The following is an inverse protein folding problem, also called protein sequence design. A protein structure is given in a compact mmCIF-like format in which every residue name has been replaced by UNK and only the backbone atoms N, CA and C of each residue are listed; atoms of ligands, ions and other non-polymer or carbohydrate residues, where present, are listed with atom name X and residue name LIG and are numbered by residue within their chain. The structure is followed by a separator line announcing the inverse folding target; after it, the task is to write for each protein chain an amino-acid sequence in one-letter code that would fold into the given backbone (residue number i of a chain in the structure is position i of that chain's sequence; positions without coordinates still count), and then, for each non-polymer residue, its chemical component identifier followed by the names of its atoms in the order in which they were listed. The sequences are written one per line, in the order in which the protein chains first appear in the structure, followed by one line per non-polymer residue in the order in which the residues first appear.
data_IF_018632946761
#
_entry.id   IF_018632946761
#
_cell.length_a   1.000
_cell.length_b   1.000
_cell.length_c   1.000
_cell.angle_alpha   90.00
_cell.angle_beta   90.00
_cell.angle_gamma   90.00
#
_symmetry.space_group_name_H-M   'P 1'
#
loop_
_entity.id
_entity.type
_entity.pdbx_description
1 polymer ?
#
# COMPACT_ATOMS: atom_id res chain seq x y z
N UNK A 1 85.14 -25.78 31.58
CA UNK A 1 84.74 -25.26 32.83
C UNK A 1 83.24 -24.54 33.08
N UNK A 2 83.30 -24.79 34.18
CA UNK A 2 81.73 -24.91 34.47
C UNK A 2 81.10 -23.53 35.45
N UNK A 3 79.70 -23.12 34.53
CA UNK A 3 79.20 -22.33 35.98
C UNK A 3 77.53 -22.74 36.00
N UNK A 4 77.12 -23.72 36.13
CA UNK A 4 75.58 -23.58 37.14
C UNK A 4 75.31 -22.43 37.85
N UNK A 5 74.12 -21.74 37.63
CA UNK A 5 72.85 -21.45 38.38
C UNK A 5 71.65 -21.40 38.01
N UNK A 6 71.06 -22.29 39.24
CA UNK A 6 70.12 -22.52 39.75
C UNK A 6 68.63 -21.31 40.10
N UNK A 7 67.53 -22.03 39.81
CA UNK A 7 66.66 -21.37 40.86
C UNK A 7 65.79 -19.94 40.41
N UNK A 8 64.52 -20.00 40.00
CA UNK A 8 63.30 -20.24 40.96
C UNK A 8 62.03 -20.40 40.57
N UNK A 9 61.44 -21.41 40.52
CA UNK A 9 59.79 -21.54 40.63
C UNK A 9 59.71 -20.11 41.60
N UNK A 10 58.48 -19.53 40.89
CA UNK A 10 56.89 -19.28 41.72
C UNK A 10 55.91 -19.05 40.58
N UNK A 11 55.40 -20.43 41.88
CA UNK A 11 53.89 -20.41 41.61
C UNK A 11 53.64 -18.81 42.22
N UNK A 12 52.75 -18.45 40.96
CA UNK A 12 51.62 -17.41 41.21
C UNK A 12 50.18 -18.04 40.47
N UNK A 13 49.95 -18.92 41.30
CA UNK A 13 48.32 -19.01 41.36
C UNK A 13 47.42 -17.23 41.37
N UNK A 14 46.90 -17.05 40.42
CA UNK A 14 45.74 -16.11 40.51
C UNK A 14 44.74 -16.46 39.48
N UNK A 15 43.94 -16.80 40.25
CA UNK A 15 42.47 -16.99 39.96
C UNK A 15 42.27 -15.39 39.31
N UNK A 16 42.05 -15.66 37.94
CA UNK A 16 41.28 -15.13 37.38
C UNK A 16 40.00 -15.62 36.66
N UNK A 17 38.91 -15.52 37.79
CA UNK A 17 38.06 -15.76 37.93
C UNK A 17 37.28 -15.16 36.67
N UNK A 18 37.33 -15.60 35.37
CA UNK A 18 36.72 -14.86 34.07
C UNK A 18 34.81 -14.80 34.74
N UNK A 19 34.19 -13.44 34.06
CA UNK A 19 32.86 -13.20 34.76
C UNK A 19 31.92 -14.19 33.88
N UNK A 20 31.61 -15.17 34.32
CA UNK A 20 30.37 -16.19 33.46
C UNK A 20 29.20 -15.52 33.24
N UNK A 21 28.90 -15.02 32.44
CA UNK A 21 27.26 -14.74 32.46
C UNK A 21 26.93 -13.37 31.75
N UNK A 22 28.08 -13.47 29.88
CA UNK A 22 27.00 -12.53 29.04
C UNK A 22 26.63 -13.85 28.04
N UNK A 23 25.06 -14.43 28.77
CA UNK A 23 24.72 -15.68 27.85
C UNK A 23 24.32 -14.51 26.58
N UNK A 24 24.39 -14.88 25.34
CA UNK A 24 23.78 -14.37 23.73
C UNK A 24 22.89 -13.31 24.17
N UNK A 25 22.62 -11.83 24.15
CA UNK A 25 21.18 -11.97 24.18
C UNK A 25 20.77 -12.18 22.68
N UNK A 26 19.47 -12.72 22.83
CA UNK A 26 18.98 -13.07 21.53
C UNK A 26 18.34 -11.64 21.51
N UNK A 27 19.42 -11.65 20.01
CA UNK A 27 18.77 -10.06 19.16
C UNK A 27 17.40 -10.50 18.54
N UNK A 28 16.50 -10.45 19.11
CA UNK A 28 15.11 -10.36 18.44
C UNK A 28 15.18 -9.72 17.09
N UNK A 29 15.59 -10.88 16.29
CA UNK A 29 16.24 -10.50 14.96
C UNK A 29 14.21 -10.09 14.57
N UNK A 30 14.00 -8.28 14.66
CA UNK A 30 12.31 -7.59 14.39
C UNK A 30 12.38 -8.17 12.80
N UNK A 31 11.19 -8.39 12.36
CA UNK A 31 11.12 -8.38 11.23
C UNK A 31 11.25 -7.10 10.07
N UNK A 32 12.03 -7.54 8.93
CA UNK A 32 12.49 -6.70 8.35
C UNK A 32 12.63 -6.99 6.83
N UNK A 33 12.40 -6.05 6.25
CA UNK A 33 11.74 -6.16 4.43
C UNK A 33 13.36 -5.34 3.65
N UNK A 34 13.93 -6.12 3.12
CA UNK A 34 14.88 -5.82 2.24
C UNK A 34 14.43 -4.91 0.81
N UNK A 35 14.44 -3.81 0.30
CA UNK A 35 14.06 -3.35 -1.23
C UNK A 35 13.88 -4.53 -1.91
N UNK A 36 15.28 -5.62 -2.00
CA UNK A 36 14.51 -7.01 -3.21
C UNK A 36 13.00 -7.16 -2.38
N UNK A 37 13.03 -7.82 -1.80
CA UNK A 37 12.01 -8.09 -0.73
C UNK A 37 10.23 -7.29 -1.01
N UNK A 38 10.65 -5.93 -0.91
CA UNK A 38 9.55 -5.03 -1.17
C UNK A 38 9.43 -5.12 -2.26
N UNK A 39 10.17 -5.49 -3.90
CA UNK A 39 10.11 -5.27 -5.25
C UNK A 39 9.63 -6.61 -5.85
N UNK A 40 9.75 -7.78 -4.88
CA UNK A 40 9.23 -8.83 -5.32
C UNK A 40 7.65 -8.71 -4.93
N UNK A 41 7.80 -8.89 -3.57
CA UNK A 41 5.77 -8.85 -3.00
C UNK A 41 5.51 -8.02 -4.18
N UNK A 42 5.51 -6.06 -4.16
CA UNK A 42 4.85 -5.38 -5.71
C UNK A 42 4.89 -6.19 -6.59
N UNK A 43 6.00 -7.12 -7.13
CA UNK A 43 5.47 -7.77 -8.44
C UNK A 43 4.54 -8.70 -8.72
N UNK A 44 4.57 -9.47 -7.14
CA UNK A 44 3.28 -10.19 -7.04
C UNK A 44 2.27 -9.69 -7.24
N UNK A 45 1.81 -8.11 -6.87
CA UNK A 45 0.64 -7.71 -6.73
C UNK A 45 0.15 -7.39 -8.37
N UNK A 46 1.79 -6.65 -8.86
CA UNK A 46 1.20 -6.69 -9.91
C UNK A 46 0.79 -8.19 -10.97
N UNK A 47 1.63 -9.08 -10.74
CA UNK A 47 0.90 -10.31 -11.38
C UNK A 47 -0.63 -10.46 -11.42
N UNK A 48 -0.82 -10.32 -9.47
CA UNK A 48 -2.21 -10.75 -9.77
C UNK A 48 -3.42 -9.44 -10.34
N UNK A 49 -2.61 -8.26 -10.62
CA UNK A 49 -3.53 -7.21 -11.27
C UNK A 49 -3.47 -7.79 -12.65
N UNK A 50 -2.71 -8.32 -13.35
CA UNK A 50 -2.58 -8.63 -14.85
C UNK A 50 -3.63 -9.97 -14.90
N UNK A 51 -3.11 -10.88 -14.08
CA UNK A 51 -4.55 -12.24 -13.88
C UNK A 51 -5.58 -11.49 -14.08
N UNK A 52 -6.30 -10.16 -12.96
CA UNK A 52 -7.51 -9.86 -13.63
C UNK A 52 -7.68 -9.35 -14.59
N UNK A 53 -7.08 -8.56 -15.76
CA UNK A 53 -7.32 -8.08 -16.51
C UNK A 53 -7.17 -9.33 -17.41
N UNK A 54 -6.89 -10.40 -17.50
CA UNK A 54 -7.65 -11.57 -18.53
C UNK A 54 -8.64 -12.10 -18.34
N UNK A 55 -9.90 -11.49 -17.37
CA UNK A 55 -10.93 -11.32 -17.55
C UNK A 55 -11.99 -11.02 -18.22
N UNK A 56 -12.99 -11.90 -19.02
CA UNK A 56 -13.58 -11.35 -20.73
C UNK A 56 -14.54 -10.04 -20.47
N UNK A 57 -14.57 -9.66 -19.25
CA UNK A 57 -14.67 -8.15 -19.30
C UNK A 57 -13.85 -7.16 -19.49
N UNK A 58 -12.59 -7.13 -19.53
CA UNK A 58 -11.80 -6.52 -19.70
C UNK A 58 -11.46 -6.39 -21.31
N UNK A 59 -12.13 -7.63 -22.08
CA UNK A 59 -12.36 -7.23 -23.25
C UNK A 59 -13.20 -6.71 -24.16
N UNK A 60 -13.84 -5.97 -23.11
CA UNK A 60 -15.20 -5.28 -23.72
C UNK A 60 -15.14 -4.08 -23.24
N UNK A 61 -16.13 -3.45 -24.07
CA UNK A 61 -16.35 -1.91 -23.86
C UNK A 61 -16.37 -1.14 -22.10
N UNK A 62 -16.89 -2.85 -21.66
CA UNK A 62 -17.45 -2.55 -19.98
C UNK A 62 -15.93 -1.76 -19.27
N UNK A 63 -14.70 -2.12 -19.38
CA UNK A 63 -13.35 -1.53 -18.98
C UNK A 63 -13.34 -0.36 -18.94
N UNK A 64 -13.78 0.52 -20.61
CA UNK A 64 -13.83 1.81 -20.91
C UNK A 64 -15.08 2.74 -20.10
N UNK A 65 -16.60 2.06 -20.21
CA UNK A 65 -17.51 2.51 -20.19
C UNK A 65 -17.89 2.87 -18.68
N UNK A 66 -17.73 1.51 -18.30
CA UNK A 66 -18.19 1.18 -16.83
C UNK A 66 -17.35 1.54 -15.68
N UNK A 67 -16.26 1.36 -16.15
CA UNK A 67 -14.99 1.37 -14.70
C UNK A 67 -14.36 2.78 -15.46
N UNK A 68 -13.55 2.99 -16.36
CA UNK A 68 -12.69 4.48 -15.95
C UNK A 68 -13.73 5.53 -16.06
N UNK A 69 -14.95 5.53 -17.08
CA UNK A 69 -15.26 6.91 -17.44
C UNK A 69 -16.19 7.25 -16.00
N UNK A 70 -16.64 6.14 -14.83
CA UNK A 70 -17.11 6.87 -13.95
C UNK A 70 -16.34 7.31 -12.90
N UNK A 71 -15.53 6.87 -12.81
CA UNK A 71 -13.85 7.47 -12.04
C UNK A 71 -13.17 9.29 -12.92
N UNK A 72 -13.97 9.68 -13.47
CA UNK A 72 -13.74 11.16 -14.32
C UNK A 72 -14.80 11.84 -13.89
N UNK A 73 -16.03 11.31 -12.95
CA UNK A 73 -16.89 11.77 -12.86
C UNK A 73 -16.86 13.48 -11.81
N UNK A 74 -17.24 14.85 -12.07
CA UNK A 74 -16.95 15.52 -11.04
C UNK A 74 -15.52 15.92 -11.57
N UNK A 75 -14.64 15.25 -11.93
CA UNK A 75 -12.90 16.10 -11.92
C UNK A 75 -12.68 17.27 -13.05
N UNK A 76 -12.21 18.28 -12.18
CA UNK A 76 -12.01 19.28 -13.34
C UNK A 76 -11.33 18.76 -15.50
N UNK A 77 -11.49 20.27 -15.93
CA UNK A 77 -11.47 19.27 -17.17
C UNK A 77 -10.02 19.30 -17.58
N UNK A 78 -9.03 19.48 -16.78
CA UNK A 78 -7.39 18.77 -16.87
C UNK A 78 -7.28 17.08 -16.72
N UNK A 79 -8.46 16.53 -16.20
CA UNK A 79 -8.22 15.41 -15.63
C UNK A 79 -9.54 15.09 -16.82
N UNK A 80 -10.75 15.09 -16.99
CA UNK A 80 -11.50 14.66 -17.56
C UNK A 80 -11.44 14.83 -19.43
N UNK A 81 -10.66 15.57 -20.10
CA UNK A 81 -9.98 15.96 -21.04
C UNK A 81 -9.33 14.40 -21.29
N UNK A 82 -7.98 14.66 -20.71
CA UNK A 82 -7.17 13.27 -21.23
C UNK A 82 -7.38 11.85 -20.64
N UNK A 83 -8.63 11.73 -19.80
CA UNK A 83 -9.54 10.86 -19.53
C UNK A 83 -10.22 10.39 -20.70
N UNK A 84 -11.14 11.02 -21.16
CA UNK A 84 -12.29 10.90 -22.30
C UNK A 84 -11.37 10.89 -23.69
N UNK A 85 -10.30 11.03 -23.91
CA UNK A 85 -9.85 10.70 -25.00
C UNK A 85 -9.12 9.53 -24.48
N UNK A 86 -8.37 8.94 -23.65
CA UNK A 86 -8.32 7.68 -23.19
C UNK A 86 -9.79 6.56 -23.51
N UNK A 87 -10.62 6.81 -22.83
CA UNK A 87 -11.82 5.83 -22.60
C UNK A 87 -12.15 5.93 -24.57
N UNK A 88 -12.13 6.73 -25.24
CA UNK A 88 -12.72 6.58 -26.56
C UNK A 88 -11.78 5.77 -27.39
N UNK A 89 -10.56 5.80 -26.95
CA UNK A 89 -9.53 5.29 -27.39
C UNK A 89 -9.38 3.48 -27.35
N UNK A 90 -10.01 3.18 -26.07
CA UNK A 90 -10.04 2.08 -25.39
C UNK A 90 -11.67 1.76 -25.66
N UNK A 91 -13.00 2.38 -25.86
CA UNK A 91 -13.60 1.82 -26.29
C UNK A 91 -14.01 1.61 -27.74
N UNK A 92 -13.08 2.20 -28.60
CA UNK A 92 -13.10 1.39 -30.14
C UNK A 92 -12.06 0.24 -30.27
N UNK A 93 -11.49 -0.63 -29.34
CA UNK A 93 -10.72 -1.42 -30.02
C UNK A 93 -10.37 -2.14 -28.27
N UNK A 94 -11.11 -2.46 -27.62
CA UNK A 94 -11.19 -2.97 -26.35
C UNK A 94 -10.03 -4.26 -25.92
N UNK A 95 -10.55 -5.01 -27.07
CA UNK A 95 -9.56 -6.41 -26.57
C UNK A 95 -8.45 -6.10 -27.52
N UNK A 96 -8.17 -5.35 -28.66
CA UNK A 96 -6.98 -5.22 -28.72
C UNK A 96 -5.83 -4.14 -28.04
N UNK A 97 -6.54 -3.26 -26.67
CA UNK A 97 -6.22 -2.55 -25.81
C UNK A 97 -5.58 -3.25 -24.99
N UNK A 98 -6.44 -3.92 -24.45
CA UNK A 98 -6.47 -5.56 -23.75
C UNK A 98 -5.60 -6.68 -23.48
N UNK A 99 -4.96 -6.84 -24.87
CA UNK A 99 -4.24 -7.91 -25.54
C UNK A 99 -2.79 -7.30 -25.62
N UNK A 100 -2.65 -6.19 -25.33
CA UNK A 100 -1.17 -5.09 -24.57
C UNK A 100 -1.20 -5.11 -23.57
N UNK A 101 -2.14 -4.09 -22.94
CA UNK A 101 -2.17 -3.49 -21.52
C UNK A 101 -2.16 -5.26 -20.28
N UNK A 102 -2.74 -6.76 -20.51
CA UNK A 102 -2.58 -7.38 -19.12
C UNK A 102 -1.15 -7.64 -19.99
N UNK A 103 -0.65 -8.23 -20.85
CA UNK A 103 0.80 -8.94 -21.14
C UNK A 103 2.00 -7.75 -21.01
N UNK A 104 1.76 -6.29 -20.42
CA UNK A 104 2.40 -5.52 -20.16
C UNK A 104 2.73 -5.62 -18.80
N UNK A 105 1.25 -5.54 -18.03
CA UNK A 105 1.59 -5.75 -16.49
C UNK A 105 2.13 -6.64 -16.11
N UNK A 106 1.71 -8.26 -16.66
CA UNK A 106 2.41 -9.60 -16.09
C UNK A 106 4.13 -9.62 -16.12
N UNK A 107 4.10 -8.72 -17.64
CA UNK A 107 5.50 -8.55 -17.94
C UNK A 107 6.10 -7.98 -16.89
N UNK A 108 6.06 -6.79 -16.42
CA UNK A 108 6.20 -5.74 -15.35
C UNK A 108 6.74 -7.20 -13.75
N UNK A 109 5.26 -7.47 -13.67
CA UNK A 109 5.07 -8.18 -12.40
C UNK A 109 6.44 -9.29 -12.08
N UNK A 110 6.36 -10.19 -13.22
CA UNK A 110 7.06 -11.19 -13.58
C UNK A 110 8.67 -10.66 -13.49
N UNK A 111 9.12 -9.77 -13.98
CA UNK A 111 10.52 -8.64 -14.19
C UNK A 111 10.90 -8.48 -12.95
N UNK A 112 10.19 -7.85 -11.89
CA UNK A 112 10.22 -7.73 -10.78
C UNK A 112 10.42 -8.64 -9.35
N UNK A 113 9.82 -9.47 -10.20
CA UNK A 113 10.36 -10.95 -9.31
C UNK A 113 11.56 -11.52 -9.69
N UNK A 114 11.63 -11.40 -10.93
CA UNK A 114 12.88 -12.63 -11.14
C UNK A 114 14.58 -11.54 -11.42
N UNK A 115 14.04 -10.00 -11.55
CA UNK A 115 15.47 -9.72 -11.87
C UNK A 115 16.03 -9.43 -10.72
N UNK A 116 17.53 -9.34 -11.32
CA UNK A 116 18.90 -9.91 -10.16
C UNK A 116 19.61 -8.59 -10.34
N UNK A 117 20.14 -8.51 -11.33
CA UNK A 117 21.11 -7.63 -12.19
C UNK A 117 20.52 -5.90 -12.02
N UNK A 118 21.11 -5.47 -11.36
CA UNK A 118 21.34 -4.06 -10.68
C UNK A 118 20.48 -2.74 -11.91
N UNK A 119 20.99 -2.35 -13.24
CA UNK A 119 20.59 -1.75 -13.92
C UNK A 119 19.13 -2.27 -14.74
N UNK A 120 18.87 -3.42 -14.80
CA UNK A 120 17.96 -4.18 -15.84
C UNK A 120 16.71 -3.87 -14.41
N UNK A 121 17.18 -3.85 -13.10
CA UNK A 121 15.50 -4.05 -12.30
C UNK A 121 15.63 -2.43 -11.97
N UNK A 122 16.38 -1.49 -12.34
CA UNK A 122 16.05 0.17 -12.49
C UNK A 122 15.51 0.09 -13.14
N UNK A 123 15.60 -0.43 -14.52
CA UNK A 123 14.50 0.12 -15.57
C UNK A 123 13.14 -0.50 -16.04
N UNK A 124 13.23 -1.94 -15.21
CA UNK A 124 12.11 -2.78 -14.49
C UNK A 124 11.08 -2.01 -13.66
N UNK A 125 11.69 -1.22 -12.43
CA UNK A 125 11.25 -0.46 -11.63
C UNK A 125 10.79 0.69 -12.02
N UNK A 126 11.41 1.48 -13.58
CA UNK A 126 10.88 2.70 -13.74
C UNK A 126 9.84 2.37 -14.72
N UNK A 127 10.17 1.25 -15.52
CA UNK A 127 8.54 1.46 -16.18
C UNK A 127 7.30 0.74 -15.11
N UNK A 128 7.65 0.20 -14.35
CA UNK A 128 6.49 -0.25 -13.41
C UNK A 128 6.24 1.04 -12.47
N UNK A 129 6.92 1.90 -12.63
CA UNK A 129 6.52 3.22 -11.72
C UNK A 129 5.66 4.55 -12.39
N UNK A 130 6.31 4.03 -14.00
CA UNK A 130 5.47 5.13 -15.19
C UNK A 130 4.19 4.35 -15.45
N UNK A 131 3.82 3.37 -15.29
CA UNK A 131 2.97 2.62 -15.73
C UNK A 131 1.79 2.62 -14.71
N UNK A 132 2.30 2.23 -13.82
CA UNK A 132 1.17 2.91 -12.54
C UNK A 132 0.97 4.47 -12.13
N UNK A 133 1.85 5.35 -12.71
CA UNK A 133 1.37 6.95 -12.37
C UNK A 133 0.58 6.69 -14.25
N UNK A 134 0.53 6.18 -14.70
CA UNK A 134 -0.42 6.44 -16.19
C UNK A 134 -1.83 5.53 -15.76
N UNK A 135 -1.55 4.93 -15.20
CA UNK A 135 -3.19 3.86 -14.66
C UNK A 135 -3.91 5.18 -13.68
N UNK A 136 -3.01 5.60 -12.84
CA UNK A 136 -3.57 6.86 -11.46
C UNK A 136 -3.94 7.95 -12.59
N UNK A 137 -3.48 8.10 -13.44
CA UNK A 137 -4.00 9.38 -13.95
C UNK A 137 -5.11 9.01 -14.89
N UNK A 138 -5.34 8.19 -15.79
CA UNK A 138 -5.85 7.84 -17.30
C UNK A 138 -6.90 6.83 -16.70
N UNK A 139 -6.83 5.72 -15.71
CA UNK A 139 -7.80 4.33 -15.58
C UNK A 139 -8.16 4.97 -13.88
N UNK A 140 -7.67 5.74 -12.92
CA UNK A 140 -8.19 6.04 -11.37
C UNK A 140 -8.37 7.01 -11.19
N UNK A 141 -8.10 8.20 -12.81
CA UNK A 141 -9.15 9.57 -12.16
C UNK A 141 -8.24 10.73 -11.53
N UNK A 142 -6.64 10.06 -10.95
CA UNK A 142 -6.23 10.85 -10.05
C UNK A 142 -6.57 10.24 -8.48
N UNK A 143 -7.77 9.05 -8.57
CA UNK A 143 -8.10 8.34 -7.06
C UNK A 143 -9.44 9.04 -6.59
N UNK A 144 -9.76 10.07 -7.62
CA UNK A 144 -10.86 10.86 -7.35
C UNK A 144 -10.80 12.89 -6.71
N UNK A 145 -9.65 12.68 -6.10
CA UNK A 145 -9.00 13.83 -5.21
C UNK A 145 -9.43 14.91 -5.61
N UNK A 146 -9.74 15.31 -7.08
CA UNK A 146 -10.01 16.91 -7.25
C UNK A 146 -11.74 16.81 -7.13
N UNK A 147 -12.68 15.69 -7.31
CA UNK A 147 -14.05 15.62 -6.80
C UNK A 147 -14.55 16.54 -6.03
N UNK A 148 -13.79 16.98 -4.77
CA UNK A 148 -14.94 17.05 -3.20
C UNK A 148 -14.95 15.87 -2.66
N UNK A 149 -15.66 14.84 -3.60
CA UNK A 149 -15.83 13.55 -2.46
C UNK A 149 -15.06 12.08 -2.29
N UNK A 150 -14.15 12.34 -2.60
CA UNK A 150 -13.01 11.37 -2.68
C UNK A 150 -13.30 11.17 -1.15
N UNK A 151 -12.93 9.69 -0.76
CA UNK A 151 -12.64 8.94 0.66
C UNK A 151 -11.70 7.91 0.60
N UNK A 152 -10.95 8.16 1.45
CA UNK A 152 -9.90 7.24 1.66
C UNK A 152 -10.31 5.63 2.21
N UNK A 153 -11.30 5.59 2.62
CA UNK A 153 -11.93 4.12 2.58
C UNK A 153 -12.46 3.75 1.58
N UNK A 154 -12.82 4.44 0.55
CA UNK A 154 -12.98 4.12 -0.88
C UNK A 154 -11.73 3.88 -1.83
N UNK A 155 -10.80 3.98 -1.36
CA UNK A 155 -9.28 3.45 -1.92
C UNK A 155 -8.70 5.18 -2.39
N UNK A 156 -8.86 6.42 -2.39
CA UNK A 156 -8.40 7.32 -1.97
C UNK A 156 -6.72 7.46 -1.84
N UNK A 157 -6.01 7.49 -2.31
CA UNK A 157 -5.48 8.07 -3.60
C UNK A 157 -5.50 7.16 -4.60
N UNK A 158 -5.72 5.98 -4.68
CA UNK A 158 -5.56 5.27 -5.68
C UNK A 158 -4.60 4.36 -5.68
N UNK A 159 -5.45 3.18 -5.67
CA UNK A 159 -4.26 2.11 -5.50
C UNK A 159 -3.18 1.96 -6.46
N UNK A 160 -3.39 2.09 -7.80
CA UNK A 160 -1.97 2.87 -8.78
C UNK A 160 -0.92 3.50 -8.02
N UNK A 161 -1.32 4.91 -7.79
CA UNK A 161 -0.30 5.44 -6.68
C UNK A 161 0.40 4.75 -5.76
N UNK A 162 -0.03 4.00 -4.96
CA UNK A 162 0.38 3.23 -4.06
C UNK A 162 1.04 2.27 -4.73
N UNK A 163 1.46 1.38 -5.74
CA UNK A 163 2.25 0.90 -6.54
C UNK A 163 3.09 1.68 -6.79
N UNK A 164 3.03 3.02 -7.50
CA UNK A 164 3.95 4.07 -7.89
C UNK A 164 5.31 4.20 -6.34
N UNK A 165 4.10 4.33 -5.35
CA UNK A 165 5.04 5.14 -4.08
C UNK A 165 5.64 3.66 -3.33
N UNK A 166 5.30 2.55 -3.51
CA UNK A 166 6.32 1.49 -3.16
C UNK A 166 7.36 0.79 -4.15
N UNK A 167 7.10 1.41 -5.36
CA UNK A 167 7.86 0.83 -6.27
C UNK A 167 9.26 1.66 -6.28
N UNK A 168 8.65 3.26 -5.84
CA UNK A 168 10.05 3.79 -5.75
C UNK A 168 10.71 3.94 -4.37
N UNK A 169 9.92 3.71 -3.27
CA UNK A 169 10.70 3.06 -1.93
C UNK A 169 11.45 1.80 -1.90
N UNK A 170 11.08 0.82 -3.44
CA UNK A 170 11.86 -0.52 -3.89
C UNK A 170 13.14 -0.17 -4.21
N UNK A 171 13.14 0.72 -4.88
CA UNK A 171 14.16 1.84 -6.02
C UNK A 171 15.67 0.89 -5.53
N UNK A 172 16.16 -0.07 -6.24
CA UNK A 172 17.15 -0.21 -6.48
C UNK A 172 18.45 0.83 -6.35
N UNK A 173 19.42 0.45 -5.36
CA UNK A 173 20.62 1.34 -5.33
C UNK A 173 21.56 0.53 -5.35
N UNK A 174 22.78 1.23 -5.20
CA UNK A 174 24.37 0.47 -5.32
C UNK A 174 24.60 0.16 -4.36
N UNK A 175 23.99 1.30 -3.03
CA UNK A 175 24.67 0.97 -1.53
C UNK A 175 24.31 -0.50 -1.12
N UNK A 176 25.38 -0.64 0.22
CA UNK A 176 24.75 -1.99 0.93
C UNK A 176 23.45 -1.65 1.69
N UNK A 177 22.94 -0.94 1.37
CA UNK A 177 21.98 -0.19 2.08
C UNK A 177 20.40 -1.30 1.44
N UNK A 178 20.13 -2.08 1.87
CA UNK A 178 19.10 -2.71 1.31
C UNK A 178 17.74 -2.41 2.20
N UNK A 179 17.72 -1.59 2.73
CA UNK A 179 16.80 -0.90 3.31
C UNK A 179 15.69 -0.14 2.21
N UNK A 180 14.01 0.20 2.66
CA UNK A 180 13.25 0.57 2.10
C UNK A 180 13.66 2.20 2.23
N UNK A 181 13.23 3.11 0.97
CA UNK A 181 13.51 4.50 0.82
C UNK A 181 13.43 5.37 2.38
N UNK A 182 14.40 6.11 2.56
CA UNK A 182 14.13 6.94 4.15
C UNK A 182 12.80 7.85 4.19
N UNK A 183 12.57 8.59 3.33
CA UNK A 183 11.78 9.46 2.93
C UNK A 183 10.18 8.77 2.97
N UNK A 184 10.43 7.33 3.12
CA UNK A 184 9.26 6.98 3.19
C UNK A 184 7.83 6.96 4.41
N UNK A 185 8.63 7.35 5.76
CA UNK A 185 8.04 8.05 6.98
C UNK A 185 7.42 9.35 6.53
N UNK A 186 7.96 9.98 5.41
CA UNK A 186 7.25 11.43 4.89
C UNK A 186 5.74 10.78 3.91
N UNK A 187 6.53 9.86 2.98
CA UNK A 187 5.50 9.55 2.15
C UNK A 187 4.14 9.25 2.80
N UNK A 188 4.30 8.42 4.01
CA UNK A 188 3.27 7.42 4.97
C UNK A 188 2.48 8.70 5.26
N UNK A 189 2.61 9.83 5.90
CA UNK A 189 2.26 10.70 6.73
C UNK A 189 1.15 11.72 5.58
N UNK A 190 1.72 12.05 4.23
CA UNK A 190 1.20 12.23 3.52
C UNK A 190 0.01 11.68 3.05
N UNK A 191 -0.01 10.02 2.72
CA UNK A 191 -0.79 9.24 1.87
C UNK A 191 -2.11 9.47 3.73
N UNK A 192 -1.89 9.42 4.89
CA UNK A 192 -2.54 8.95 5.56
C UNK A 192 -3.17 10.38 6.17
N UNK A 193 -2.28 11.18 6.30
CA UNK A 193 -2.89 12.02 6.57
C UNK A 193 -3.70 13.29 5.32
N UNK A 194 -3.60 12.97 4.13
CA UNK A 194 -4.37 13.42 3.02
C UNK A 194 -5.57 12.59 2.67
N UNK A 195 -5.63 11.37 3.32
CA UNK A 195 -6.28 10.67 3.38
C UNK A 195 -7.53 11.07 4.71
N UNK A 196 -6.84 11.46 5.99
CA UNK A 196 -7.82 12.49 6.88
C UNK A 196 -8.51 13.47 6.76
N UNK A 197 -7.77 14.20 5.89
CA UNK A 197 -8.48 15.56 5.18
C UNK A 197 -9.33 14.91 4.59
N UNK A 198 -9.45 13.96 3.70
CA UNK A 198 -10.42 13.75 2.36
C UNK A 198 -11.54 13.14 3.60
N UNK A 199 -11.73 12.46 4.52
CA UNK A 199 -12.79 11.78 5.31
C UNK A 199 -13.04 12.95 6.38
N UNK A 200 -12.68 14.31 6.50
CA UNK A 200 -13.38 15.34 6.94
C UNK A 200 -14.08 16.38 6.00
N UNK A 201 -14.27 15.40 4.43
CA UNK A 201 -15.19 16.82 3.48
C UNK A 201 -16.67 16.27 4.07
N UNK A 202 -17.08 17.53 3.61
CA UNK A 202 -18.51 16.94 4.00
C UNK A 202 -19.70 16.09 2.89
N UNK A 203 -19.07 15.32 2.26
CA UNK A 203 -19.37 14.16 1.04
C UNK A 203 -19.45 12.88 2.20
N UNK A 204 -18.31 13.01 3.12
CA UNK A 204 -17.55 11.43 3.77
C UNK A 204 -18.56 11.82 5.84
N UNK A 205 -19.14 12.93 6.11
CA UNK A 205 -19.42 13.64 7.20
C UNK A 205 -21.29 13.57 7.40
N UNK A 206 -21.51 12.79 6.27
CA UNK A 206 -22.85 13.16 6.11
C UNK A 206 -23.42 11.83 6.73
N UNK A 207 -25.08 11.24 6.93
CA UNK A 207 -25.39 9.97 6.98
C UNK A 207 -25.26 9.40 5.52
N UNK A 208 -25.93 9.74 4.48
CA UNK A 208 -26.01 9.43 3.44
C UNK A 208 -24.81 9.27 2.40
N UNK A 209 -23.15 9.96 2.56
CA UNK A 209 -22.07 9.56 2.55
C UNK A 209 -21.31 8.95 3.28
N UNK A 210 -21.43 8.36 4.70
CA UNK A 210 -21.02 7.18 4.81
C UNK A 210 -21.79 5.97 4.54
N UNK A 211 -23.12 6.56 4.44
CA UNK A 211 -23.88 4.86 3.61
C UNK A 211 -23.20 4.63 1.92
N UNK A 212 -23.12 5.43 1.80
CA UNK A 212 -22.73 5.17 0.06
C UNK A 212 -21.39 4.63 0.20
N UNK A 213 -20.33 4.85 1.00
CA UNK A 213 -19.62 4.12 0.92
C UNK A 213 -19.44 2.83 1.00
N UNK A 214 -19.81 2.79 2.17
CA UNK A 214 -20.64 1.27 2.55
C UNK A 214 -21.64 0.49 1.26
N UNK A 215 -22.15 0.89 0.49
CA UNK A 215 -22.78 0.60 -0.51
C UNK A 215 -22.41 0.43 -1.69
N UNK A 216 -21.31 1.40 -1.89
CA UNK A 216 -20.17 0.92 -2.85
C UNK A 216 -19.37 -0.34 -2.90
N UNK A 217 -19.17 -0.19 -1.56
CA UNK A 217 -18.30 -1.88 -1.13
C UNK A 217 -19.33 -3.38 -1.53
N UNK A 218 -20.45 -3.00 -0.81
CA UNK A 218 -21.16 -3.98 -0.91
C UNK A 218 -21.77 -4.85 -2.40
N UNK A 219 -21.81 -3.57 -3.47
CA UNK A 219 -21.83 -3.96 -5.18
C UNK A 219 -20.75 -4.72 -5.65
N UNK A 220 -19.56 -5.11 -5.36
CA UNK A 220 -18.67 -5.47 -5.36
C UNK A 220 -17.89 -6.66 -4.41
N UNK A 221 -18.79 -6.36 -3.49
CA UNK A 221 -18.39 -7.69 -2.53
C UNK A 221 -18.80 -8.80 -2.83
N UNK A 222 -18.23 -10.06 -2.65
CA UNK A 222 -18.75 -11.85 -2.56
C UNK A 222 -20.66 -11.54 -1.90
N UNK A 223 -21.13 -12.60 -2.66
CA UNK A 223 -22.65 -12.42 -2.17
C UNK A 223 -23.51 -12.56 -1.00
N UNK A 224 -22.27 -13.61 0.00
CA UNK A 224 -22.12 -13.88 0.72
C UNK A 224 -22.23 -12.40 2.35
N UNK A 225 -21.51 -11.77 1.74
CA UNK A 225 -21.37 -10.34 2.42
C UNK A 225 -21.80 -9.40 1.62
N UNK A 226 -22.51 -9.43 0.41
CA UNK A 226 -22.90 -7.87 -0.20
C UNK A 226 -24.39 -7.92 0.82
N UNK A 227 -25.12 -8.91 0.89
CA UNK A 227 -26.40 -8.73 1.74
C UNK A 227 -26.57 -7.83 3.08
N UNK A 228 -25.14 -8.44 3.93
CA UNK A 228 -25.20 -7.77 5.56
C UNK A 228 -24.38 -6.27 5.01
N UNK A 229 -23.46 -6.20 4.24
CA UNK A 229 -23.21 -5.05 3.71
C UNK A 229 -24.01 -4.12 3.46
N UNK A 230 -25.10 -3.93 2.68
CA UNK A 230 -26.36 -3.14 1.89
C UNK A 230 -27.29 -2.85 3.42
N UNK A 231 -27.63 -4.05 4.36
CA UNK A 231 -28.77 -3.76 4.99
C UNK A 231 -27.47 -3.05 6.34
N UNK A 232 -25.92 -3.45 6.35
CA UNK A 232 -25.72 -2.31 7.37
C UNK A 232 -25.51 -0.19 6.75
N UNK A 233 -25.26 -0.62 5.25
CA UNK A 233 -25.14 0.84 4.72
C UNK A 233 -26.47 1.61 4.94
N UNK A 234 -27.75 1.05 5.18
CA UNK A 234 -29.67 1.14 4.91
C UNK A 234 -29.21 1.58 6.45
N UNK A 235 -28.61 0.94 7.20
CA UNK A 235 -28.66 1.38 8.92
C UNK A 235 -28.02 2.65 9.09
N UNK A 236 -27.30 2.55 8.42
CA UNK A 236 -26.05 3.79 8.46
C UNK A 236 -26.70 5.28 7.80
N UNK A 237 -27.54 4.98 6.70
CA UNK A 237 -28.21 6.22 6.19
C UNK A 237 -29.27 6.95 6.85
N UNK A 238 -29.89 6.27 8.22
CA UNK A 238 -30.88 6.54 8.88
C UNK A 238 -29.98 6.86 10.33
N UNK A 239 -29.24 7.01 10.12
CA UNK A 239 -28.74 7.47 11.79
C UNK A 239 -28.44 9.05 11.86
N UNK A 240 -28.78 9.88 13.06
CA UNK A 240 -28.90 11.24 13.04
C UNK A 240 -27.08 12.02 12.44
N UNK A 241 -27.54 13.08 11.76
CA UNK A 241 -26.17 14.04 11.70
C UNK A 241 -25.14 14.21 12.44
N UNK A 242 -25.91 14.25 13.61
CA UNK A 242 -24.48 14.56 14.74
C UNK A 242 -24.21 13.00 14.83
N UNK A 243 -24.79 11.97 14.98
CA UNK A 243 -24.19 11.03 15.13
C UNK A 243 -22.96 10.58 13.45
N UNK A 244 -23.48 10.91 12.41
CA UNK A 244 -22.43 10.25 11.19
C UNK A 244 -21.65 11.45 11.55
N UNK A 245 -21.89 13.09 11.44
CA UNK A 245 -20.13 13.75 12.49
C UNK A 245 -19.29 12.83 13.08
N UNK A 246 -20.12 12.85 14.02
CA UNK A 246 -18.64 11.98 15.49
C UNK A 246 -18.19 10.58 14.77
N UNK A 247 -19.19 9.35 13.84
CA UNK A 247 -18.01 8.80 13.43
C UNK A 247 -17.11 9.38 12.48
N UNK A 248 -17.85 10.49 11.67
CA UNK A 248 -16.51 10.88 10.85
C UNK A 248 -15.39 11.29 11.55
N UNK A 249 -15.36 11.86 12.77
CA UNK A 249 -14.45 12.56 13.44
C UNK A 249 -13.47 11.11 14.07
N UNK A 250 -14.11 10.17 14.45
CA UNK A 250 -13.45 9.28 15.01
C UNK A 250 -12.34 8.40 13.71
N UNK A 251 -12.82 8.31 12.33
CA UNK A 251 -12.63 7.65 11.44
C UNK A 251 -11.23 9.06 11.34
N UNK A 252 -11.64 10.36 11.06
CA UNK A 252 -10.45 11.38 11.17
C UNK A 252 -9.06 10.95 11.95
N UNK A 253 -9.68 11.25 13.23
CA UNK A 253 -8.72 11.03 14.27
C UNK A 253 -8.02 9.89 14.43
N UNK A 254 -8.68 8.35 13.71
CA UNK A 254 -7.95 7.18 13.81
C UNK A 254 -6.93 7.46 12.71
N UNK A 255 -7.09 7.66 11.59
CA UNK A 255 -6.08 8.38 10.44
C UNK A 255 -5.11 9.26 11.10
N UNK A 256 -5.51 10.38 11.53
CA UNK A 256 -4.23 11.68 11.92
C UNK A 256 -3.53 10.65 12.91
N UNK A 257 -3.97 10.20 13.80
CA UNK A 257 -3.18 8.60 14.98
C UNK A 257 -2.24 7.68 14.01
N UNK A 258 -2.51 7.34 12.82
CA UNK A 258 -1.72 6.31 11.86
C UNK A 258 -0.72 7.32 11.24
N UNK A 259 -1.10 8.45 10.76
CA UNK A 259 -0.21 8.98 9.58
C UNK A 259 0.95 9.53 10.93
N UNK A 260 0.68 10.69 11.74
CA UNK A 260 1.69 10.87 13.23
C UNK A 260 2.45 9.58 13.09
N UNK A 261 1.77 8.89 13.94
CA UNK A 261 2.63 7.79 14.43
C UNK A 261 3.39 7.10 14.07
N UNK A 262 3.69 7.15 12.13
CA UNK A 262 3.94 6.57 11.01
C UNK A 262 5.55 7.24 11.06
N UNK A 263 5.42 8.60 11.42
CA UNK A 263 6.82 9.45 11.81
C UNK A 263 7.51 9.32 12.85
N UNK A 264 7.12 8.69 14.08
CA UNK A 264 7.59 8.13 15.39
C UNK A 264 8.33 7.35 15.19
N UNK A 265 8.76 6.24 16.20
CA UNK A 265 10.03 5.13 16.02
C UNK A 265 9.57 4.51 17.11
N UNK A 266 9.95 3.03 17.51
CA UNK A 266 9.83 2.05 18.55
C UNK A 266 7.97 2.07 18.31
N UNK A 267 7.69 1.59 19.61
CA UNK A 267 5.93 0.54 19.76
C UNK A 267 5.25 2.13 19.05
N UNK A 268 5.16 3.26 19.56
CA UNK A 268 4.46 4.24 18.85
C UNK A 268 4.22 3.86 17.00
N UNK A 269 5.20 3.74 16.35
CA UNK A 269 5.13 3.11 15.10
C UNK A 269 4.46 1.48 15.08
N UNK A 270 4.91 0.89 15.93
CA UNK A 270 3.97 -0.22 16.02
C UNK A 270 2.55 -0.77 16.06
N UNK A 271 2.22 0.14 17.15
CA UNK A 271 0.49 0.37 17.19
C UNK A 271 0.07 1.30 15.64
N UNK A 272 0.82 2.70 15.71
CA UNK A 272 0.45 3.20 14.19
C UNK A 272 0.25 2.18 13.05
N UNK A 273 1.01 1.47 12.53
CA UNK A 273 1.29 0.18 11.97
C UNK A 273 -0.33 -0.70 12.16
N UNK A 274 -0.18 -1.12 13.28
CA UNK A 274 -1.49 -2.02 13.69
C UNK A 274 -2.68 -1.43 13.52
N UNK A 275 -2.86 -0.14 13.60
CA UNK A 275 -3.99 0.15 13.19
C UNK A 275 -4.17 0.54 12.14
N UNK A 276 -3.38 1.29 11.25
CA UNK A 276 -3.15 0.92 9.62
C UNK A 276 -3.41 0.07 8.99
N UNK A 277 -3.13 -1.45 9.27
CA UNK A 277 -3.37 -2.45 9.12
C UNK A 277 -4.90 -2.56 9.31
N UNK A 278 -5.38 -2.72 10.85
CA UNK A 278 -6.90 -2.54 11.17
C UNK A 278 -7.86 -2.17 9.87
N UNK A 279 -7.45 -0.93 9.77
CA UNK A 279 -8.01 0.20 9.51
C UNK A 279 -8.33 -0.22 7.81
N UNK A 280 -7.03 -0.53 7.01
CA UNK A 280 -7.11 -0.94 5.61
C UNK A 280 -7.97 -2.16 5.54
N UNK A 281 -7.79 -3.15 6.68
CA UNK A 281 -8.98 -4.42 6.47
C UNK A 281 -10.24 -4.00 6.39
N UNK A 282 -10.45 -3.20 7.40
CA UNK A 282 -12.13 -2.95 7.67
C UNK A 282 -12.40 -2.61 6.48
N UNK A 283 -11.76 -1.21 5.93
CA UNK A 283 -12.28 -0.51 4.67
C UNK A 283 -12.45 -1.52 3.42
N UNK A 284 -11.13 -2.23 3.30
CA UNK A 284 -10.64 -3.60 2.02
C UNK A 284 -12.37 -4.10 2.27
N UNK A 285 -12.90 -4.81 3.36
CA UNK A 285 -14.40 -5.53 2.99
C UNK A 285 -15.50 -4.63 3.01
N UNK A 286 -15.97 -3.30 3.68
CA UNK A 286 -16.46 -2.75 3.92
C UNK A 286 -17.45 -1.40 3.14
N UNK A 287 -16.16 -0.90 2.24
CA UNK A 287 -16.27 0.02 1.64
C UNK A 287 -15.78 0.08 0.22
N UNK A 288 -14.30 -1.37 -0.02
CA UNK A 288 -13.84 -1.84 -1.27
C UNK A 288 -14.12 -3.00 -2.03
N UNK A 289 -15.23 -3.94 -1.19
CA UNK A 289 -15.85 -4.99 -1.95
C UNK A 289 -14.34 -6.28 -1.78
N UNK A 290 -13.51 -6.14 -1.48
CA UNK A 290 -12.16 -6.93 -1.11
C UNK A 290 -11.76 -6.73 -2.71
N UNK A 291 -12.05 -4.99 -3.55
CA UNK A 291 -11.42 -5.09 -4.70
C UNK A 291 -12.50 -5.73 -6.13
N UNK A 292 -13.38 -6.12 -5.64
CA UNK A 292 -14.47 -6.74 -6.53
C UNK A 292 -13.90 -8.01 -6.96
N UNK A 293 -13.15 -8.37 -6.63
CA UNK A 293 -12.19 -9.77 -7.21
C UNK A 293 -12.79 -10.96 -7.17
N UNK A 294 -13.99 -10.76 -6.92
CA UNK A 294 -15.08 -12.10 -7.18
C UNK A 294 -16.41 -11.85 -7.95
N UNK A 295 -16.50 -10.48 -8.99
CA UNK A 295 -17.04 -9.96 -9.77
C UNK A 295 -16.86 -10.73 -10.98
N UNK A 296 -15.85 -10.63 -11.72
CA UNK A 296 -15.18 -10.93 -13.07
C UNK A 296 -15.17 -9.41 -13.59
N UNK A 297 -14.92 -8.22 -12.95
CA UNK A 297 -15.02 -6.99 -13.43
C UNK A 297 -13.58 -6.35 -12.82
N UNK A 298 -13.07 -6.72 -11.89
CA UNK A 298 -11.91 -6.32 -10.74
C UNK A 298 -10.57 -5.87 -11.78
N UNK A 299 -9.97 -4.56 -11.51
CA UNK A 299 -8.99 -4.36 -11.93
C UNK A 299 -8.00 -4.45 -11.32
N UNK A 300 -7.93 -4.67 -9.97
CA UNK A 300 -7.09 -4.91 -9.22
C UNK A 300 -6.95 -5.35 -7.82
N UNK A 301 -6.28 -5.70 -6.64
CA UNK A 301 -6.58 -6.18 -5.35
C UNK A 301 -7.21 -5.05 -4.50
N UNK A 302 -7.45 -3.70 -4.86
CA UNK A 302 -7.79 -2.60 -4.63
C UNK A 302 -6.57 -2.32 -3.44
N UNK A 303 -6.99 -1.19 -2.30
CA UNK A 303 -5.54 -0.68 -1.57
C UNK A 303 -5.02 -1.01 -0.42
N UNK A 304 -6.05 -2.09 -0.38
CA UNK A 304 -5.42 -2.76 1.26
C UNK A 304 -4.21 -3.11 1.58
N UNK A 305 -4.08 -4.35 0.11
CA UNK A 305 -2.95 -5.55 0.14
C UNK A 305 -1.49 -4.18 -0.03
N UNK A 306 -1.40 -3.19 -0.92
CA UNK A 306 -0.53 -2.30 -0.74
C UNK A 306 -0.22 -1.36 0.47
N UNK A 307 -1.48 -0.98 0.96
CA UNK A 307 -1.06 -0.06 2.62
C UNK A 307 -0.88 -0.81 3.60
N UNK A 308 -0.97 -2.83 3.29
CA UNK A 308 -0.19 -3.56 4.07
C UNK A 308 1.15 -3.65 3.93
N UNK A 309 2.30 -4.04 2.40
CA UNK A 309 3.01 -4.00 1.75
C UNK A 309 3.67 -2.71 2.08
N UNK A 310 3.07 -1.25 2.36
CA UNK A 310 3.19 -0.07 2.72
C UNK A 310 3.39 0.21 4.25
N UNK A 311 3.25 -0.54 4.92
CA UNK A 311 3.22 -0.54 6.15
C UNK A 311 4.16 -1.87 6.81
N UNK A 312 4.46 -3.27 6.36
CA UNK A 312 5.55 -3.59 6.29
C UNK A 312 7.08 -3.26 5.73
N UNK A 313 7.28 -1.99 4.86
CA UNK A 313 8.03 -1.42 4.21
C UNK A 313 8.26 -0.21 5.41
N UNK A 314 7.09 0.77 6.51
CA UNK A 314 7.46 1.32 6.84
C UNK A 314 8.31 0.81 8.06
N UNK A 315 7.84 -0.43 9.03
CA UNK A 315 8.23 -1.13 9.64
C UNK A 315 9.76 -1.57 9.96
N UNK A 316 10.18 -1.77 8.67
CA UNK A 316 11.31 -2.07 7.85
C UNK A 316 12.12 -0.54 8.05
N UNK A 317 11.93 0.30 7.75
CA UNK A 317 13.19 1.65 8.05
C UNK A 317 13.37 2.01 9.71
N UNK A 318 12.58 1.19 10.71
CA UNK A 318 12.95 1.09 11.92
C UNK A 318 14.54 0.25 12.55
N UNK A 319 15.43 0.40 11.85
CA UNK A 319 16.53 -0.44 12.04
C UNK A 319 17.25 0.60 13.25
N UNK A 320 17.44 -0.20 14.88
CA UNK A 320 18.38 0.33 15.51
C UNK A 320 19.51 1.34 15.06
N UNK A 321 19.59 2.59 15.60
CA UNK A 321 20.25 3.74 15.77
C UNK A 321 21.94 2.81 16.64
N UNK A 322 22.76 1.80 16.06
CA UNK A 322 23.88 1.78 17.02
C UNK A 322 24.17 3.16 17.31
N UNK A 323 23.71 3.88 18.33
CA UNK A 323 24.75 5.06 18.92
C UNK A 323 26.41 4.46 18.48
N UNK A 324 27.21 5.24 17.97
CA UNK A 324 28.53 4.88 17.83
C UNK A 324 29.10 5.74 18.23
#
# INVERSE_FOLDING_TARGET
MPSVTTTSEQLRSSDDAAPAGAGPASARSGFRLTRRQLRAALGVLWVIAACLQFQPFMFSKGLALEIVAPEAAGQPPIVTGPVGLFVRAVSSHPAAFNWVFAPAELGIGVALLLVSRHRAARWVSGVGVAMALGIWWLGESMGGLLTGSAAGSMGAPGAALLYAVIGLAAWPTRADDDRPARWLPAAWFVIWGGTAALSALPAATTPDGLAGQVLMGSTMSPGFLARPEYAFAERISRVSAGTALLVAAVVVAVQVMIAIGGLLTGRLRTVAAALALAFAALTWMLCQGFGGITTGEATDVATAPLLALLTAALVSTSGVRRIR
#
